data_IF_837649454109
#
_entry.id   IF_837649454109
#
_cell.length_a   1.000
_cell.length_b   1.000
_cell.length_c   1.000
_cell.angle_alpha   90.00
_cell.angle_beta   90.00
_cell.angle_gamma   90.00
#
_symmetry.space_group_name_H-M   'P 1'
#
loop_
_entity.id
_entity.type
_entity.pdbx_description
1 polymer ?
#
# COMPACT_ATOMS: atom_id res chain seq x y z
N UNK A 1 2.78 16.34 -1.50
CA UNK A 1 2.55 14.86 -0.71
C UNK A 1 3.85 14.71 -1.31
N UNK A 2 4.53 13.57 -0.35
CA UNK A 2 5.69 12.76 -1.29
C UNK A 2 5.49 11.80 -2.16
N UNK A 3 5.51 12.08 -3.49
CA UNK A 3 5.95 11.06 -4.45
C UNK A 3 6.65 9.98 -4.91
N UNK A 4 6.78 8.59 -3.96
CA UNK A 4 7.96 7.97 -4.36
C UNK A 4 7.71 7.36 -5.66
N UNK A 5 6.37 7.04 -6.58
CA UNK A 5 6.83 6.40 -7.99
C UNK A 5 6.93 7.77 -8.81
N UNK A 6 7.54 8.11 -9.62
CA UNK A 6 8.01 9.61 -10.29
C UNK A 6 7.36 9.59 -11.54
N UNK A 7 7.94 8.48 -12.28
CA UNK A 7 7.33 7.99 -13.52
C UNK A 7 6.08 6.71 -14.08
N UNK A 8 4.89 7.06 -14.40
CA UNK A 8 4.38 6.17 -14.47
C UNK A 8 4.66 5.91 -16.15
N UNK A 9 4.96 6.50 -16.93
CA UNK A 9 5.37 6.05 -18.07
C UNK A 9 6.21 5.41 -18.13
N UNK A 10 7.24 5.06 -17.17
CA UNK A 10 8.31 4.30 -17.06
C UNK A 10 7.65 2.57 -16.68
N UNK A 11 6.82 2.64 -16.06
CA UNK A 11 6.77 1.58 -15.35
C UNK A 11 5.18 0.70 -16.48
N UNK A 12 3.84 1.94 -16.62
CA UNK A 12 3.07 1.66 -18.71
C UNK A 12 3.10 2.38 -19.14
N UNK A 13 3.96 1.83 -20.21
CA UNK A 13 4.43 2.76 -21.34
C UNK A 13 3.30 3.01 -22.71
N UNK A 14 2.36 1.76 -22.15
CA UNK A 14 1.38 1.34 -23.37
C UNK A 14 0.01 2.08 -22.96
N UNK A 15 -0.19 2.59 -21.66
CA UNK A 15 -1.55 2.88 -21.31
C UNK A 15 -2.02 4.77 -21.86
N UNK A 16 -3.09 4.60 -22.19
CA UNK A 16 -3.97 5.67 -22.92
C UNK A 16 -3.84 6.97 -21.85
N UNK A 17 -4.45 7.84 -22.64
CA UNK A 17 -4.47 8.88 -21.90
C UNK A 17 -6.11 8.86 -20.62
N UNK A 18 -6.63 8.36 -20.86
CA UNK A 18 -7.60 7.83 -19.93
C UNK A 18 -6.99 6.99 -18.72
N UNK A 19 -6.48 5.96 -18.74
CA UNK A 19 -5.81 5.10 -17.97
C UNK A 19 -5.05 5.83 -17.27
N UNK A 20 -3.51 6.54 -18.30
CA UNK A 20 -3.07 7.65 -17.24
C UNK A 20 -3.18 8.09 -16.17
N UNK A 21 -4.93 8.89 -16.29
CA UNK A 21 -5.37 9.35 -15.49
C UNK A 21 -6.12 8.72 -14.38
N UNK A 22 -6.68 7.52 -14.23
CA UNK A 22 -7.53 6.11 -13.36
C UNK A 22 -5.53 5.57 -12.96
N UNK A 23 -4.95 5.39 -13.63
CA UNK A 23 -3.41 5.01 -13.33
C UNK A 23 -3.07 5.61 -11.86
N UNK A 24 -2.95 6.94 -12.34
CA UNK A 24 -2.34 8.19 -11.35
C UNK A 24 -3.34 8.31 -9.94
N UNK A 25 -4.75 8.61 -10.31
CA UNK A 25 -5.34 8.15 -9.39
C UNK A 25 -5.28 7.04 -8.10
N UNK A 26 -4.88 5.73 -8.90
CA UNK A 26 -4.61 4.80 -7.85
C UNK A 26 -3.40 4.59 -7.62
N UNK A 27 -2.27 5.37 -7.93
CA UNK A 27 -0.63 5.70 -7.56
C UNK A 27 -1.06 6.90 -6.11
N UNK A 28 -1.42 7.81 -6.27
CA UNK A 28 -2.73 8.40 -5.25
C UNK A 28 -2.90 7.91 -4.18
N UNK A 29 -3.78 7.34 -4.49
CA UNK A 29 -4.56 6.38 -3.02
C UNK A 29 -3.21 5.37 -2.40
N UNK A 30 -2.84 4.60 -3.13
CA UNK A 30 -1.32 3.82 -2.53
C UNK A 30 -0.78 4.42 -2.04
N UNK A 31 -0.41 5.45 -2.94
CA UNK A 31 0.56 6.18 -1.57
C UNK A 31 0.22 6.94 -0.89
N UNK A 32 -1.11 7.99 -0.66
CA UNK A 32 -1.81 7.64 0.73
C UNK A 32 -2.22 6.66 1.93
N UNK A 33 -2.13 5.77 1.53
CA UNK A 33 -2.79 4.68 2.30
C UNK A 33 -1.30 3.41 2.72
N UNK A 34 -0.12 3.40 1.92
CA UNK A 34 0.83 3.81 2.68
C UNK A 34 1.57 4.51 3.72
N UNK A 35 1.17 5.66 3.40
CA UNK A 35 1.85 6.78 4.08
C UNK A 35 1.23 6.71 5.82
N UNK A 36 -0.57 6.82 5.23
CA UNK A 36 -1.08 6.30 6.48
C UNK A 36 -0.92 4.96 7.45
N UNK A 37 -0.83 3.70 7.21
CA UNK A 37 -0.38 2.73 7.15
C UNK A 37 1.27 2.60 8.46
N UNK A 38 1.92 3.34 7.54
CA UNK A 38 3.09 3.57 8.15
C UNK A 38 3.74 5.27 8.32
N UNK A 39 3.36 5.71 8.89
CA UNK A 39 3.97 7.19 9.24
C UNK A 39 5.49 7.31 9.35
N UNK A 40 6.05 6.52 9.76
CA UNK A 40 7.38 6.71 9.58
C UNK A 40 8.10 6.60 8.09
N UNK A 41 7.91 6.15 7.07
CA UNK A 41 8.30 5.87 6.02
C UNK A 41 8.95 6.85 5.55
N UNK A 42 8.34 8.57 5.13
CA UNK A 42 9.23 9.50 4.88
C UNK A 42 10.30 9.33 5.12
N UNK A 43 10.47 9.82 6.67
CA UNK A 43 11.68 9.83 7.51
C UNK A 43 12.38 8.79 7.41
N UNK A 44 12.08 7.32 7.21
CA UNK A 44 12.88 6.62 7.08
C UNK A 44 14.08 6.61 5.67
N UNK A 45 12.65 6.79 4.68
CA UNK A 45 13.16 7.47 3.26
C UNK A 45 14.69 8.67 3.22
N UNK A 46 14.02 9.35 3.74
CA UNK A 46 14.99 10.68 4.49
C UNK A 46 16.22 10.20 4.77
N UNK A 47 16.25 9.18 6.02
CA UNK A 47 17.35 8.58 6.76
C UNK A 47 18.38 7.74 5.79
N UNK A 48 17.78 7.01 4.67
CA UNK A 48 18.15 6.21 3.87
C UNK A 48 18.30 4.90 4.30
N UNK A 49 17.12 4.41 5.65
CA UNK A 49 16.84 3.58 6.17
C UNK A 49 15.91 2.37 5.36
N UNK A 50 15.23 3.10 4.31
CA UNK A 50 14.28 2.59 3.38
C UNK A 50 14.49 3.45 2.21
N UNK A 51 15.03 2.43 1.41
CA UNK A 51 14.96 2.86 -0.45
C UNK A 51 13.44 3.44 -0.67
N UNK A 52 13.79 4.42 -1.32
CA UNK A 52 12.49 4.67 -2.41
C UNK A 52 11.92 3.92 -3.32
N UNK A 53 12.81 3.28 -3.82
CA UNK A 53 12.78 2.26 -5.12
C UNK A 53 11.67 0.94 -4.63
N UNK A 54 12.36 0.58 -3.12
CA UNK A 54 11.41 -0.32 -2.43
C UNK A 54 10.11 0.24 -2.37
N UNK A 55 9.62 1.11 -1.65
CA UNK A 55 8.36 2.17 -1.68
C UNK A 55 7.47 2.07 -3.01
N UNK A 56 8.34 2.38 -4.25
CA UNK A 56 7.70 2.65 -5.82
C UNK A 56 7.35 1.76 -6.48
N UNK A 57 8.41 0.23 -5.60
CA UNK A 57 7.87 -1.21 -6.09
C UNK A 57 6.93 -1.65 -5.47
N UNK A 58 6.51 -1.41 -4.44
CA UNK A 58 4.95 -1.75 -3.69
C UNK A 58 3.82 -0.98 -4.14
N UNK A 59 3.80 0.29 -4.59
CA UNK A 59 3.28 1.06 -4.77
C UNK A 59 2.72 0.19 -6.24
N UNK A 60 3.71 -0.14 -7.35
CA UNK A 60 3.40 -0.61 -8.50
C UNK A 60 2.53 -2.09 -8.37
N UNK A 61 2.99 -2.67 -7.51
CA UNK A 61 2.83 -4.35 -7.37
C UNK A 61 1.26 -4.03 -6.95
N UNK A 62 0.47 -3.03 -6.10
CA UNK A 62 -0.64 -2.74 -5.72
C UNK A 62 -1.11 -2.20 -6.65
N UNK A 63 -1.32 -1.39 -7.65
CA UNK A 63 -1.67 -0.36 -8.52
C UNK A 63 -1.87 -1.96 -9.92
N UNK A 64 -0.73 -2.54 -10.11
CA UNK A 64 -0.77 -3.46 -11.33
C UNK A 64 -1.77 -5.09 -10.49
N UNK A 65 -2.06 -5.29 -9.33
CA UNK A 65 -2.94 -6.04 -8.66
C UNK A 65 -4.36 -5.34 -8.99
N UNK A 66 -4.69 -4.31 -8.87
CA UNK A 66 -5.75 -3.48 -8.85
C UNK A 66 -6.51 -3.66 -9.71
N UNK A 67 -5.38 -3.14 -11.27
CA UNK A 67 -5.78 -3.16 -12.35
C UNK A 67 -6.02 -4.45 -12.98
N UNK A 68 -5.20 -5.87 -12.90
CA UNK A 68 -5.16 -6.56 -13.28
C UNK A 68 -6.42 -7.31 -12.70
N UNK A 69 -7.02 -7.20 -10.86
CA UNK A 69 -8.29 -7.54 -10.60
C UNK A 69 -9.22 -6.82 -11.85
N UNK A 70 -9.20 -5.53 -12.55
CA UNK A 70 -10.44 -4.80 -12.39
C UNK A 70 -10.64 -5.42 -14.16
N UNK A 71 -9.48 -5.74 -14.71
CA UNK A 71 -9.50 -6.17 -16.18
C UNK A 71 -9.95 -7.42 -16.44
N UNK A 72 -9.60 -8.68 -15.75
CA UNK A 72 -10.77 -9.62 -15.51
C UNK A 72 -12.11 -9.95 -15.25
N UNK A 73 -13.09 -8.79 -15.12
CA UNK A 73 -13.97 -8.69 -15.63
C UNK A 73 -14.46 -8.67 -14.12
N UNK A 74 -14.67 -7.99 -13.11
CA UNK A 74 -15.37 -8.22 -11.74
C UNK A 74 -16.62 -8.19 -12.63
N UNK A 75 -17.24 -8.89 -11.89
CA UNK A 75 -18.57 -9.54 -12.10
C UNK A 75 -19.47 -7.94 -12.34
N UNK A 76 -19.38 -7.62 -13.70
CA UNK A 76 -20.65 -6.61 -14.34
C UNK A 76 -22.24 -7.34 -14.34
N UNK A 77 -22.65 -6.73 -12.98
CA UNK A 77 -24.17 -6.64 -13.09
C UNK A 77 -24.97 -7.12 -13.84
N UNK A 78 -26.05 -8.11 -14.07
CA UNK A 78 -27.17 -8.06 -15.09
C UNK A 78 -27.58 -7.43 -14.90
N UNK A 79 -27.95 -6.12 -15.70
CA UNK A 79 -29.07 -5.28 -15.42
C UNK A 79 -30.38 -6.19 -16.03
N UNK A 80 -31.33 -6.14 -15.52
CA UNK A 80 -32.79 -5.97 -15.92
C UNK A 80 -33.82 -4.96 -15.97
N UNK A 81 -34.14 -4.19 -16.40
CA UNK A 81 -34.73 -2.89 -16.27
C UNK A 81 -36.39 -3.18 -15.27
N UNK A 82 -36.49 -2.29 -14.25
CA UNK A 82 -37.71 -2.16 -14.08
C UNK A 82 -37.85 -2.55 -12.32
N UNK A 83 -36.93 -2.54 -11.81
CA UNK A 83 -37.09 -1.69 -10.29
C UNK A 83 -35.42 -1.86 -10.09
N UNK A 84 -35.23 -0.59 -9.99
CA UNK A 84 -34.26 0.45 -9.56
C UNK A 84 -34.11 0.66 -7.86
N UNK A 85 -34.24 -0.43 -7.59
CA UNK A 85 -33.80 -0.35 -5.87
C UNK A 85 -32.19 -1.42 -5.49
N UNK A 86 -31.34 -1.45 -5.51
CA UNK A 86 -29.80 -1.71 -5.15
C UNK A 86 -29.48 -1.50 -3.47
N UNK A 87 -29.98 -2.17 -2.95
CA UNK A 87 -29.45 -2.63 -1.44
C UNK A 87 -29.11 -4.22 -1.36
N UNK A 88 -27.82 -4.93 -1.31
CA UNK A 88 -28.09 -6.21 -0.53
C UNK A 88 -27.11 -7.06 -1.27
N UNK A 89 -26.25 -7.86 -0.99
CA UNK A 89 -25.46 -8.21 0.09
C UNK A 89 -23.76 -8.94 -0.33
N UNK A 90 -22.97 -8.53 0.60
CA UNK A 90 -22.94 -8.69 2.35
C UNK A 90 -21.76 -8.89 2.77
N UNK A 91 -21.41 -7.98 4.00
CA UNK A 91 -20.55 -8.03 4.34
C UNK A 91 -19.47 -6.93 4.52
N UNK A 92 -19.51 -6.05 5.56
CA UNK A 92 -19.03 -5.16 6.16
C UNK A 92 -17.13 -5.20 5.88
N UNK A 93 -16.69 -5.08 4.55
CA UNK A 93 -15.20 -5.77 4.30
C UNK A 93 -15.42 -5.64 2.89
N UNK A 94 -16.01 -5.02 2.11
CA UNK A 94 -15.41 -5.10 0.22
C UNK A 94 -13.97 -4.93 0.16
N UNK A 95 -13.33 -6.09 0.11
CA UNK A 95 -11.54 -5.80 0.47
C UNK A 95 -11.27 -5.11 -0.68
N UNK A 96 -10.37 -3.79 0.29
CA UNK A 96 -10.06 -2.66 -0.57
C UNK A 96 -9.10 -3.05 -1.72
N UNK A 97 -9.73 -2.69 -2.77
CA UNK A 97 -8.83 -2.78 -4.19
C UNK A 97 -7.31 -2.65 -4.53
N UNK A 98 -7.07 -1.80 -3.19
CA UNK A 98 -5.51 -1.56 -2.95
C UNK A 98 -5.51 -2.55 -1.39
N UNK A 99 -4.52 -3.18 -1.47
CA UNK A 99 -4.09 -3.79 -0.22
C UNK A 99 -2.88 -4.10 -0.50
N UNK A 100 -2.16 -4.52 0.78
CA UNK A 100 -0.31 -4.71 1.00
C UNK A 100 -0.84 -6.18 1.19
N UNK A 101 0.52 -6.79 0.53
CA UNK A 101 0.47 -8.47 0.86
C UNK A 101 1.31 -8.39 2.44
N UNK A 102 1.46 -9.71 2.44
CA UNK A 102 2.64 -10.41 3.89
C UNK A 102 3.45 -9.33 3.84
N UNK A 103 4.06 -9.48 2.49
CA UNK A 103 5.49 -9.37 1.98
C UNK A 103 5.90 -8.36 2.20
N UNK A 104 5.32 -7.33 1.52
CA UNK A 104 5.41 -5.82 1.46
C UNK A 104 4.65 -5.42 2.49
N UNK A 105 4.23 -5.57 3.30
CA UNK A 105 4.24 -5.52 5.05
C UNK A 105 5.36 -5.52 5.86
N UNK A 106 5.85 -6.70 5.67
CA UNK A 106 7.30 -6.57 6.47
C UNK A 106 8.51 -6.05 5.53
N UNK A 107 8.36 -5.77 4.00
CA UNK A 107 9.48 -4.91 3.39
C UNK A 107 8.82 -3.35 4.20
N UNK A 108 8.12 -2.53 4.59
CA UNK A 108 7.49 -1.65 4.83
C UNK A 108 7.76 -1.66 6.28
N UNK A 109 7.45 -2.77 7.00
CA UNK A 109 7.73 -2.60 8.55
C UNK A 109 8.92 -2.20 9.13
N UNK A 110 9.01 -1.45 9.88
CA UNK A 110 10.41 -0.96 10.56
C UNK A 110 10.73 -2.03 11.43
N UNK A 111 11.99 -2.13 11.40
CA UNK A 111 13.06 -3.40 12.13
C UNK A 111 12.06 -2.55 14.05
N UNK A 112 12.14 -3.78 14.28
CA UNK A 112 11.87 -3.26 15.74
C UNK A 112 13.26 -2.79 16.55
N UNK A 113 13.26 -2.17 17.52
CA UNK A 113 14.08 -1.31 17.94
C UNK A 113 14.73 -2.46 19.10
N UNK A 114 16.03 -3.25 19.11
CA UNK A 114 16.60 -3.71 19.77
C UNK A 114 17.16 -3.10 20.93
N UNK A 115 15.83 -3.08 21.61
CA UNK A 115 16.45 -3.08 23.42
C UNK A 115 17.13 -3.76 23.92
N UNK A 116 18.59 -3.45 23.86
CA UNK A 116 19.56 -4.04 24.70
C UNK A 116 19.57 -3.58 25.90
N UNK A 117 18.48 -4.50 26.36
CA UNK A 117 18.86 -4.33 28.07
C UNK A 117 19.58 -4.52 28.59
N UNK A 118 20.91 -4.07 28.95
CA UNK A 118 22.07 -4.64 29.93
C UNK A 118 21.52 -4.71 31.40
N UNK A 119 21.02 -5.76 31.93
CA UNK A 119 20.83 -5.66 33.15
C UNK A 119 22.08 -5.68 34.14
N UNK A 120 22.30 -4.49 34.80
CA UNK A 120 23.33 -4.62 35.29
C UNK A 120 23.00 -5.08 36.82
N UNK A 121 23.48 -6.33 37.42
CA UNK A 121 23.16 -6.86 39.06
C UNK A 121 24.11 -6.24 39.60
N UNK A 122 23.67 -4.94 40.39
CA UNK A 122 24.44 -4.35 41.61
C UNK A 122 24.76 -5.60 42.29
N UNK A 123 25.93 -5.35 42.82
CA UNK A 123 26.32 -6.52 43.82
C UNK A 123 25.98 -6.12 45.26
N UNK A 124 25.37 -7.23 45.79
CA UNK A 124 24.67 -6.69 47.15
C UNK A 124 26.18 -6.79 48.23
N UNK A 125 26.03 -5.44 49.02
CA UNK A 125 27.24 -5.79 49.98
C UNK A 125 27.07 -6.26 51.18
N UNK A 126 27.81 -7.23 51.19
CA UNK A 126 27.70 -8.75 52.58
C UNK A 126 28.40 -8.08 53.64
N UNK A 127 27.68 -7.99 54.85
CA UNK A 127 27.74 -7.10 56.00
C UNK A 127 28.22 -8.22 56.51
#
# INVERSE_FOLDING_TARGET
MAKFLTSLRAVWPDADSAEQVRLERLVDRAEALIVQRFPTTLRRVEDGSLSVTVVAGVVEDMVNRAVASQDRGGVEKLAYPEVTMEWGSGGAGSGSLLYLTTDELLALTPPEPSAAFTVYRRARPSW
#
